data_IF_781698449369
#
_entry.id   IF_781698449369
#
_cell.length_a   1.000
_cell.length_b   1.000
_cell.length_c   1.000
_cell.angle_alpha   90.00
_cell.angle_beta   90.00
_cell.angle_gamma   90.00
#
_symmetry.space_group_name_H-M   'P 1'
#
loop_
_entity.id
_entity.type
_entity.pdbx_description
1 polymer ?
#
# COMPACT_ATOMS: atom_id res chain seq x y z
N UNK A 1 31.27 14.62 9.99
CA UNK A 1 30.49 14.24 9.39
C UNK A 1 29.68 12.78 10.00
N UNK A 2 28.81 13.52 10.70
CA UNK A 2 27.97 12.13 11.51
C UNK A 2 27.03 11.39 9.90
N UNK A 3 27.28 10.27 9.98
CA UNK A 3 27.03 9.39 8.74
C UNK A 3 24.87 9.58 9.86
N UNK A 4 24.12 10.28 8.94
CA UNK A 4 22.76 10.32 8.77
C UNK A 4 22.61 8.98 8.58
N UNK A 5 21.99 8.00 9.91
CA UNK A 5 21.16 6.60 9.15
C UNK A 5 20.48 6.83 8.01
N UNK A 6 20.42 6.40 6.51
CA UNK A 6 19.18 6.08 5.72
C UNK A 6 18.10 5.19 6.39
N UNK A 7 17.41 5.52 7.04
CA UNK A 7 16.48 4.36 7.87
C UNK A 7 15.28 4.96 6.71
N UNK A 8 15.47 3.76 6.17
CA UNK A 8 14.01 3.49 5.29
C UNK A 8 12.94 2.77 5.87
N UNK A 9 11.79 3.13 5.70
CA UNK A 9 10.34 2.49 7.10
C UNK A 9 9.76 1.85 6.04
N UNK A 10 8.75 1.23 6.34
CA UNK A 10 8.20 0.91 5.50
C UNK A 10 6.72 0.13 6.45
N UNK A 11 5.58 1.19 6.91
CA UNK A 11 4.37 0.34 7.36
C UNK A 11 3.35 0.43 6.47
N UNK A 12 2.00 -1.05 7.37
CA UNK A 12 0.94 -1.62 6.75
C UNK A 12 -0.01 -1.14 8.11
N UNK A 13 -1.45 -0.62 6.97
CA UNK A 13 -2.46 -0.52 8.06
C UNK A 13 -3.15 -1.51 7.59
N UNK A 14 -4.46 -2.28 8.08
CA UNK A 14 -5.42 -2.83 7.84
C UNK A 14 -6.64 -2.30 7.44
N UNK A 15 -7.63 -2.38 6.52
CA UNK A 15 -9.26 -1.46 6.32
C UNK A 15 -8.53 0.08 6.17
N UNK A 16 -7.75 0.35 5.76
CA UNK A 16 -8.01 1.71 5.45
C UNK A 16 -9.11 2.77 5.21
N UNK A 17 -9.12 3.45 5.53
CA UNK A 17 -10.81 4.60 5.20
C UNK A 17 -11.84 3.64 4.67
N UNK A 18 -11.83 2.50 5.87
CA UNK A 18 -13.07 1.55 5.67
C UNK A 18 -13.30 1.37 3.96
N UNK A 19 -12.37 0.89 3.41
CA UNK A 19 -12.31 0.79 2.01
C UNK A 19 -12.51 -0.84 1.66
N UNK A 20 -12.24 -1.66 2.73
CA UNK A 20 -11.50 -3.35 3.03
C UNK A 20 -10.00 -3.53 2.36
N UNK A 21 -8.96 -2.64 2.02
CA UNK A 21 -8.14 -2.66 1.70
C UNK A 21 -7.19 -2.31 2.27
N UNK A 22 -5.90 -2.27 2.63
CA UNK A 22 -5.10 -2.26 3.38
C UNK A 22 -3.92 -0.99 2.86
N UNK A 23 -3.76 -0.23 3.56
CA UNK A 23 -2.50 0.75 3.52
C UNK A 23 -0.77 0.90 3.36
N UNK A 24 -0.10 0.25 2.42
CA UNK A 24 1.07 0.12 2.50
C UNK A 24 1.87 1.63 2.03
N UNK A 25 3.17 2.06 3.26
CA UNK A 25 3.90 3.27 3.01
C UNK A 25 5.30 3.10 2.84
N UNK A 26 5.98 3.31 2.39
CA UNK A 26 7.15 3.42 2.15
C UNK A 26 7.68 4.75 2.55
N UNK A 27 9.10 4.58 3.24
CA UNK A 27 9.79 6.03 3.13
C UNK A 27 10.84 5.67 2.68
N UNK A 28 12.09 6.78 2.20
CA UNK A 28 13.28 6.44 2.56
C UNK A 28 13.73 8.12 1.73
N UNK A 29 14.93 8.70 2.00
CA UNK A 29 16.00 9.56 2.08
C UNK A 29 16.09 9.91 0.51
N UNK A 30 15.91 10.58 -0.20
CA UNK A 30 16.81 11.20 -1.37
C UNK A 30 18.20 11.78 -1.18
N UNK A 31 19.07 11.75 -2.46
CA UNK A 31 20.53 12.21 -2.23
C UNK A 31 20.64 13.80 -1.52
N UNK A 32 19.25 14.31 -1.59
CA UNK A 32 19.03 15.83 -1.09
C UNK A 32 19.19 16.04 0.53
N UNK A 33 18.64 14.76 1.14
CA UNK A 33 18.60 14.80 2.31
C UNK A 33 16.90 14.88 2.05
N UNK A 34 15.90 15.20 1.23
CA UNK A 34 14.75 15.10 1.55
C UNK A 34 14.13 13.72 1.62
N UNK A 35 12.68 13.97 2.51
CA UNK A 35 12.79 12.35 2.77
C UNK A 35 11.11 12.05 1.97
N UNK A 36 11.03 11.24 1.04
CA UNK A 36 10.37 10.96 0.06
C UNK A 36 9.46 9.89 0.69
N UNK A 37 8.03 9.96 0.61
CA UNK A 37 6.93 9.20 1.25
C UNK A 37 6.59 8.28 -0.12
N UNK A 38 6.03 7.56 -0.25
CA UNK A 38 5.33 6.34 -1.52
C UNK A 38 4.17 5.75 -0.28
N UNK A 39 2.65 6.23 -0.81
CA UNK A 39 1.64 5.34 -0.13
C UNK A 39 1.14 4.67 -1.59
N UNK A 40 0.52 3.35 -1.37
CA UNK A 40 -0.34 2.50 -1.77
C UNK A 40 -1.59 2.38 -0.55
N UNK A 41 -3.01 2.76 -1.19
CA UNK A 41 -4.25 2.07 -0.97
C UNK A 41 -5.45 2.38 -1.89
N UNK A 42 -6.86 2.14 -1.17
CA UNK A 42 -7.90 2.09 -1.85
C UNK A 42 -8.36 3.17 -1.86
N UNK A 43 -9.33 4.09 -2.87
CA UNK A 43 -9.59 4.74 -2.43
C UNK A 43 -11.06 4.77 -3.45
N UNK A 44 -12.10 5.34 -2.93
CA UNK A 44 -13.50 5.37 -3.42
C UNK A 44 -13.92 6.32 -3.80
N UNK A 45 -14.54 6.35 -5.13
CA UNK A 45 -15.27 7.83 -5.82
C UNK A 45 -16.28 7.92 -5.16
N UNK A 46 -16.78 9.65 -5.11
CA UNK A 46 -17.87 9.42 -3.77
C UNK A 46 -18.71 9.42 -4.66
N UNK A 47 -19.00 9.70 -6.57
CA UNK A 47 -20.38 9.31 -7.12
C UNK A 47 -20.44 8.45 -7.38
N UNK A 48 -19.19 7.21 -8.00
CA UNK A 48 -19.73 6.41 -8.48
C UNK A 48 -19.85 4.85 -7.66
N UNK A 49 -19.36 5.29 -6.24
CA UNK A 49 -18.62 4.27 -5.30
C UNK A 49 -17.76 3.62 -5.67
N UNK A 50 -17.07 3.67 -6.72
CA UNK A 50 -16.27 2.27 -7.19
C UNK A 50 -15.05 3.11 -6.35
N UNK A 51 -13.89 1.79 -5.91
CA UNK A 51 -12.55 1.69 -5.59
C UNK A 51 -11.72 1.42 -6.80
N UNK A 52 -10.71 2.41 -6.46
CA UNK A 52 -9.54 2.33 -7.31
C UNK A 52 -8.25 2.30 -6.34
N UNK A 53 -7.10 1.59 -6.78
CA UNK A 53 -6.01 1.39 -5.89
C UNK A 53 -5.16 2.56 -6.85
N UNK A 54 -4.81 3.60 -5.89
CA UNK A 54 -4.01 4.86 -5.96
C UNK A 54 -2.51 4.54 -5.43
N UNK A 55 -1.44 5.79 -5.93
CA UNK A 55 -0.01 6.09 -5.77
C UNK A 55 -0.41 7.36 -5.47
N UNK A 56 -0.01 7.98 -3.85
CA UNK A 56 0.44 9.07 -3.87
C UNK A 56 1.84 9.28 -3.23
N UNK A 57 2.78 10.18 -3.57
CA UNK A 57 3.89 10.99 -3.17
C UNK A 57 4.45 11.60 -2.52
N UNK A 58 4.91 11.72 -1.41
CA UNK A 58 4.68 13.32 -0.31
C UNK A 58 6.33 13.48 -0.13
N UNK A 59 6.79 14.46 -0.62
CA UNK A 59 8.24 15.18 -0.36
C UNK A 59 8.49 15.96 1.10
N UNK A 60 9.15 15.57 1.78
CA UNK A 60 9.27 16.08 2.78
C UNK A 60 7.78 16.05 4.07
N UNK A 61 7.10 14.75 4.56
CA UNK A 61 5.69 15.10 5.15
C UNK A 61 5.82 15.60 6.57
N UNK A 62 7.47 15.72 7.31
CA UNK A 62 7.39 15.93 8.70
C UNK A 62 7.07 17.72 8.91
N UNK A 63 7.70 18.20 7.77
CA UNK A 63 8.27 19.50 7.95
C UNK A 63 6.72 20.67 7.34
N UNK A 64 5.84 20.04 7.47
CA UNK A 64 4.14 20.54 7.59
C UNK A 64 3.98 21.53 6.01
N UNK A 65 5.25 21.18 5.40
CA UNK A 65 5.01 22.05 3.97
C UNK A 65 5.14 21.03 3.19
N UNK A 66 3.76 19.98 3.60
CA UNK A 66 3.46 19.12 2.37
C UNK A 66 3.74 19.47 0.75
N UNK A 67 4.21 20.02 0.59
CA UNK A 67 4.87 19.48 -1.18
C UNK A 67 4.58 18.50 -1.92
N UNK A 68 2.59 18.19 -2.25
CA UNK A 68 2.60 17.02 -2.72
C UNK A 68 2.71 17.12 -4.54
N UNK A 69 3.95 15.88 -4.67
CA UNK A 69 4.73 16.07 -6.15
C UNK A 69 3.70 15.43 -6.85
N UNK A 70 3.77 16.13 -7.81
CA UNK A 70 3.13 16.00 -9.35
C UNK A 70 3.75 14.77 -9.69
N UNK A 71 3.10 13.25 -9.93
CA UNK A 71 3.56 11.95 -9.46
C UNK A 71 3.99 11.48 -10.70
N UNK A 72 4.02 12.24 -12.27
CA UNK A 72 4.20 11.66 -12.91
C UNK A 72 5.68 11.77 -13.88
N UNK A 73 5.99 13.46 -13.24
CA UNK A 73 7.43 13.73 -13.20
C UNK A 73 8.11 14.03 -12.24
N UNK A 74 9.48 14.07 -11.38
CA UNK A 74 10.38 15.00 -10.51
C UNK A 74 10.22 16.04 -10.92
N UNK A 75 9.10 16.61 -11.43
CA UNK A 75 8.83 18.40 -11.83
C UNK A 75 8.33 19.04 -10.73
N UNK A 76 9.02 20.32 -10.31
CA UNK A 76 8.86 20.29 -9.38
C UNK A 76 7.75 21.37 -8.77
N UNK A 77 6.50 21.09 -9.54
CA UNK A 77 5.54 21.72 -9.45
C UNK A 77 4.14 20.97 -8.51
N UNK A 78 3.99 21.24 -7.13
CA UNK A 78 2.57 21.72 -6.52
C UNK A 78 1.38 20.37 -7.28
N UNK A 79 1.10 19.75 -6.00
CA UNK A 79 -0.22 19.29 -5.75
C UNK A 79 -0.36 18.16 -6.16
N UNK A 80 0.67 16.78 -5.63
CA UNK A 80 0.30 15.55 -5.92
C UNK A 80 -1.32 15.25 -5.50
N UNK A 81 -1.62 15.14 -6.72
CA UNK A 81 -3.02 14.48 -6.39
C UNK A 81 -2.76 12.68 -6.62
N UNK A 82 -3.40 11.93 -5.56
CA UNK A 82 -3.26 10.48 -5.88
C UNK A 82 -3.39 10.29 -7.61
N UNK A 83 -2.65 9.44 -7.78
CA UNK A 83 -2.37 8.81 -9.24
C UNK A 83 -3.15 6.95 -9.50
N UNK A 84 -4.43 7.04 -9.89
CA UNK A 84 -4.78 5.85 -10.31
C UNK A 84 -3.74 5.10 -10.83
N UNK A 85 -3.32 3.75 -10.17
CA UNK A 85 -2.95 2.77 -10.54
C UNK A 85 -3.38 1.03 -11.33
N UNK A 86 -4.59 1.39 -10.43
CA UNK A 86 -5.55 0.10 -10.82
C UNK A 86 -7.05 0.59 -10.69
N UNK A 87 -7.59 0.58 -12.00
CA UNK A 87 -9.16 0.78 -11.70
C UNK A 87 -9.85 -0.30 -11.28
N UNK A 88 -11.23 -0.17 -10.84
CA UNK A 88 -12.31 -1.12 -10.32
C UNK A 88 -11.02 -1.72 -9.56
N UNK A 89 -10.36 -1.42 -8.73
CA UNK A 89 -9.61 -2.75 -7.70
C UNK A 89 -10.87 -2.69 -6.69
N UNK A 90 -11.07 -3.88 -6.12
CA UNK A 90 -12.02 -4.86 -5.28
C UNK A 90 -11.54 -4.86 -3.89
N UNK A 91 -9.64 -5.04 -3.70
CA UNK A 91 -9.62 -5.30 -2.70
C UNK A 91 -7.80 -5.59 -2.93
N UNK A 92 -7.24 -4.27 -1.80
CA UNK A 92 -5.48 -4.31 -1.73
C UNK A 92 -5.14 -5.14 -0.56
N UNK A 93 -4.31 -6.16 -0.65
CA UNK A 93 -3.54 -6.97 0.56
C UNK A 93 -2.48 -6.62 0.79
N UNK A 94 -1.55 -6.32 2.11
CA UNK A 94 -0.07 -6.09 1.70
C UNK A 94 0.15 -7.62 2.79
N UNK A 95 0.78 -8.53 2.74
CA UNK A 95 1.88 -9.33 4.02
C UNK A 95 3.39 -9.05 3.83
N UNK A 96 3.60 -8.46 5.06
CA UNK A 96 5.16 -8.04 5.16
C UNK A 96 5.96 -8.94 5.52
N UNK A 97 6.98 -9.79 5.80
CA UNK A 97 7.23 -11.04 5.90
C UNK A 97 8.90 -10.62 6.13
N UNK A 98 9.77 -11.76 7.17
CA UNK A 98 11.35 -11.88 7.69
C UNK A 98 11.60 -12.41 6.78
N UNK A 99 13.12 -12.69 7.00
CA UNK A 99 13.78 -13.44 6.13
C UNK A 99 13.30 -14.83 6.45
N UNK A 100 13.05 -15.22 7.55
CA UNK A 100 12.80 -16.40 7.37
C UNK A 100 10.82 -16.84 7.29
N UNK A 101 10.46 -15.61 6.66
CA UNK A 101 8.83 -16.03 5.66
C UNK A 101 7.58 -16.07 6.97
N UNK A 102 8.50 -15.84 7.87
CA UNK A 102 7.23 -14.78 9.17
C UNK A 102 6.55 -13.64 8.59
N UNK A 103 4.93 -13.86 8.75
CA UNK A 103 4.39 -12.51 8.82
C UNK A 103 5.13 -11.39 9.95
N UNK A 104 5.32 -10.04 9.44
CA UNK A 104 5.21 -9.12 10.30
C UNK A 104 4.52 -8.28 9.62
N UNK A 105 4.08 -7.60 11.30
CA UNK A 105 2.57 -6.42 11.21
C UNK A 105 3.95 -4.57 11.66
N UNK A 106 4.90 -3.89 11.19
CA UNK A 106 5.38 -2.74 11.56
C UNK A 106 4.21 -2.09 11.61
N UNK A 107 3.46 -1.87 13.12
CA UNK A 107 2.65 -0.72 13.16
C UNK A 107 2.80 0.04 13.81
N UNK A 108 2.84 1.75 13.46
CA UNK A 108 3.04 2.66 14.14
C UNK A 108 4.69 2.91 14.71
N UNK A 109 5.16 4.08 13.96
CA UNK A 109 6.56 4.79 13.75
C UNK A 109 7.01 5.22 14.77
N UNK A 110 6.26 5.15 16.16
CA UNK A 110 7.05 5.77 17.19
C UNK A 110 7.50 4.54 18.46
N UNK A 111 7.04 3.40 18.58
CA UNK A 111 7.70 2.78 19.46
C UNK A 111 8.58 2.16 18.84
N UNK A 112 9.46 1.92 19.92
CA UNK A 112 11.20 0.69 19.35
C UNK A 112 10.84 -0.55 18.86
N UNK A 113 9.70 -1.18 19.35
CA UNK A 113 9.20 -2.33 18.23
C UNK A 113 8.75 -2.36 17.38
N UNK A 114 8.12 -1.41 16.91
CA UNK A 114 7.57 -0.70 15.32
C UNK A 114 8.96 -1.07 14.72
N UNK A 115 9.81 0.09 14.86
CA UNK A 115 11.24 0.38 14.63
C UNK A 115 12.18 -1.41 13.82
N UNK A 116 12.15 -1.69 15.45
CA UNK A 116 12.79 -3.14 15.37
C UNK A 116 12.34 -4.12 14.37
N UNK A 117 11.31 -4.25 14.30
CA UNK A 117 9.74 -5.02 13.61
C UNK A 117 10.07 -4.60 11.75
N UNK A 118 10.28 -3.23 11.69
CA UNK A 118 10.50 -2.86 9.80
C UNK A 118 11.70 -3.22 9.68
N UNK A 119 12.70 -3.31 10.80
CA UNK A 119 14.57 -3.54 10.07
C UNK A 119 14.46 -4.89 9.83
N UNK A 120 13.31 -5.76 9.67
CA UNK A 120 12.96 -7.04 9.76
C UNK A 120 12.15 -7.61 8.90
N UNK A 121 11.81 -6.82 8.25
CA UNK A 121 10.94 -6.80 6.76
C UNK A 121 12.23 -6.78 5.58
N UNK A 122 11.75 -8.04 4.68
CA UNK A 122 12.83 -8.86 3.87
C UNK A 122 11.65 -8.84 2.49
N UNK A 123 10.45 -9.49 2.52
CA UNK A 123 9.66 -9.45 1.25
C UNK A 123 8.48 -8.70 1.67
N UNK A 124 7.54 -7.89 0.60
CA UNK A 124 6.40 -7.90 0.49
C UNK A 124 5.88 -8.17 -0.09
N UNK A 125 4.58 -9.17 -0.08
CA UNK A 125 3.30 -9.58 -0.59
C UNK A 125 2.03 -8.69 -1.21
N UNK A 126 2.21 -8.62 -2.20
CA UNK A 126 1.03 -7.40 -2.45
C UNK A 126 0.07 -8.45 -3.07
N UNK A 127 -1.10 -8.16 -2.85
CA UNK A 127 -2.65 -8.87 -3.77
C UNK A 127 -3.28 -7.50 -4.01
N UNK A 128 -3.69 -8.04 -4.81
CA UNK A 128 -4.71 -7.18 -5.91
C UNK A 128 -6.03 -8.02 -6.95
N UNK A 129 -7.20 -7.23 -6.02
CA UNK A 129 -8.28 -8.26 -6.38
C UNK A 129 -9.23 -6.92 -7.66
N UNK A 130 -9.38 -7.21 -8.92
CA UNK A 130 -9.49 -6.40 -9.93
C UNK A 130 -10.94 -7.05 -10.18
N UNK A 131 -11.74 -5.94 -10.74
CA UNK A 131 -13.25 -6.50 -11.28
C UNK A 131 -13.19 -5.93 -12.76
N UNK A 132 -14.05 -6.52 -13.48
CA UNK A 132 -14.23 -6.33 -14.73
C UNK A 132 -14.69 -4.93 -14.96
N UNK A 133 -15.09 -4.21 -15.80
CA UNK A 133 -15.71 -2.67 -15.63
C UNK A 133 -16.92 -2.52 -15.79
N UNK A 134 -17.33 -3.72 -16.55
CA UNK A 134 -18.96 -4.45 -16.67
C UNK A 134 -19.54 -5.25 -16.34
N UNK A 135 -20.82 -5.84 -16.14
CA UNK A 135 -21.51 -7.00 -15.54
C UNK A 135 -21.29 -7.62 -16.66
N UNK A 136 -20.59 -9.16 -16.59
CA UNK A 136 -20.23 -10.03 -17.93
C UNK A 136 -20.72 -11.50 -17.86
N UNK A 137 -21.33 -11.52 -16.32
CA UNK A 137 -22.24 -12.88 -16.13
C UNK A 137 -23.61 -12.59 -16.13
N UNK A 138 -24.39 -13.55 -16.64
CA UNK A 138 -26.21 -13.69 -16.68
C UNK A 138 -26.46 -13.75 -15.33
N UNK A 139 -25.79 -14.10 -13.97
CA UNK A 139 -26.41 -13.96 -12.84
C UNK A 139 -25.11 -14.12 -12.22
N UNK A 140 -25.42 -13.73 -11.01
CA UNK A 140 -24.69 -13.01 -9.54
C UNK A 140 -23.62 -14.28 -9.44
N UNK A 141 -22.86 -13.93 -9.31
CA UNK A 141 -21.28 -15.17 -8.51
C UNK A 141 -20.95 -14.62 -7.01
N UNK A 142 -20.90 -15.63 -6.62
CA UNK A 142 -20.02 -15.62 -5.18
C UNK A 142 -18.73 -15.88 -5.59
N UNK A 143 -17.63 -14.26 -5.75
CA UNK A 143 -16.53 -14.00 -5.85
C UNK A 143 -15.95 -14.01 -3.93
N UNK A 144 -15.25 -15.22 -3.27
CA UNK A 144 -14.69 -14.74 -2.32
C UNK A 144 -13.37 -14.34 -2.39
N UNK A 145 -13.18 -13.08 -1.66
CA UNK A 145 -11.80 -12.66 -1.63
C UNK A 145 -11.09 -13.31 -0.14
N UNK A 146 -10.47 -13.96 -0.59
CA UNK A 146 -9.28 -14.14 0.94
C UNK A 146 -8.26 -13.35 1.57
N UNK A 147 -8.06 -13.88 2.72
CA UNK A 147 -7.56 -12.92 2.98
C UNK A 147 -5.97 -13.68 3.53
N UNK A 148 -5.14 -13.01 3.28
CA UNK A 148 -3.85 -13.27 2.88
C UNK A 148 -2.92 -12.76 3.97
N UNK A 149 -3.53 -11.59 4.88
CA UNK A 149 -2.52 -11.01 5.73
C UNK A 149 -2.90 -11.58 7.29
N UNK A 150 -3.39 -13.09 7.81
CA UNK A 150 -3.91 -13.69 9.11
C UNK A 150 -4.77 -12.41 9.77
N UNK A 151 -4.89 -11.20 9.21
CA UNK A 151 -5.70 -10.71 9.96
C UNK A 151 -7.40 -10.99 9.92
N UNK A 152 -7.87 -11.18 11.40
CA UNK A 152 -9.32 -11.68 11.50
C UNK A 152 -10.14 -10.64 10.76
N UNK A 153 -11.13 -11.15 9.94
CA UNK A 153 -12.18 -10.51 9.48
C UNK A 153 -12.42 -9.78 7.99
N UNK A 154 -11.37 -10.44 7.33
CA UNK A 154 -11.11 -10.00 6.35
C UNK A 154 -11.57 -10.50 5.26
N UNK A 155 -12.22 -12.23 5.64
CA UNK A 155 -12.24 -13.25 4.27
C UNK A 155 -14.35 -12.27 4.15
N UNK A 156 -14.52 -12.01 2.67
CA UNK A 156 -15.80 -11.90 2.11
C UNK A 156 -16.00 -12.01 0.52
N UNK A 157 -17.44 -12.06 0.65
CA UNK A 157 -17.93 -12.68 -0.81
C UNK A 157 -18.35 -11.50 -1.24
N UNK A 158 -18.37 -11.31 -2.57
CA UNK A 158 -19.12 -10.58 -3.15
C UNK A 158 -19.66 -11.21 -4.34
N UNK A 159 -21.00 -10.95 -3.99
CA UNK A 159 -22.06 -11.73 -5.07
C UNK A 159 -22.99 -10.77 -5.72
N UNK A 160 -22.27 -10.51 -7.28
CA UNK A 160 -22.70 -9.72 -8.00
C UNK A 160 -22.43 -10.38 -9.92
N UNK A 161 -22.44 -9.58 -10.64
CA UNK A 161 -22.54 -10.10 -11.79
C UNK A 161 -21.25 -9.63 -12.64
N UNK A 162 -19.93 -9.63 -11.74
CA UNK A 162 -18.76 -8.94 -12.32
C UNK A 162 -17.80 -9.97 -12.54
N UNK A 163 -16.92 -10.46 -13.17
CA UNK A 163 -15.87 -11.23 -12.90
C UNK A 163 -14.64 -10.36 -12.43
N UNK A 164 -14.10 -11.33 -11.50
CA UNK A 164 -12.59 -11.11 -10.68
C UNK A 164 -11.79 -11.97 -10.72
N UNK A 165 -10.50 -11.12 -10.41
CA UNK A 165 -9.05 -11.78 -10.49
C UNK A 165 -8.40 -10.98 -9.29
N UNK A 166 -7.87 -12.16 -8.88
CA UNK A 166 -6.49 -11.83 -7.70
C UNK A 166 -5.38 -12.17 -8.53
N UNK A 167 -4.65 -10.78 -8.41
CA UNK A 167 -3.11 -10.50 -9.07
C UNK A 167 -2.44 -10.57 -7.62
N UNK A 168 -0.95 -11.33 -7.48
CA UNK A 168 -0.21 -11.63 -7.23
C UNK A 168 1.40 -11.29 -7.21
N UNK A 169 1.93 -10.41 -6.43
CA UNK A 169 3.50 -9.88 -6.72
C UNK A 169 4.06 -9.83 -5.42
N UNK A 170 5.25 -10.66 -5.31
CA UNK A 170 6.23 -10.64 -4.47
C UNK A 170 7.38 -9.92 -4.49
N UNK A 171 7.63 -8.98 -3.72
CA UNK A 171 8.52 -8.08 -3.92
C UNK A 171 9.55 -8.15 -2.68
N UNK A 172 11.07 -8.38 -2.96
CA UNK A 172 12.69 -8.50 -2.41
C UNK A 172 12.84 -7.28 -1.73
N UNK A 173 12.74 -6.94 -0.61
CA UNK A 173 12.97 -5.55 0.10
C UNK A 173 14.62 -5.59 -0.13
N UNK A 174 15.53 -5.52 -0.55
CA UNK A 174 16.73 -5.45 -1.15
C UNK A 174 17.57 -3.84 0.35
N UNK A 175 17.93 -4.31 0.95
CA UNK A 175 18.40 -2.60 1.74
C UNK A 175 17.68 -2.57 2.56
N UNK A 176 16.57 -2.98 3.76
CA UNK A 176 16.10 -2.66 4.62
C UNK A 176 17.32 -3.01 5.48
N UNK A 177 17.81 -1.98 6.07
CA UNK A 177 19.24 -2.03 7.09
C UNK A 177 20.25 -2.71 6.87
N UNK A 178 21.20 -2.26 6.65
CA UNK A 178 22.60 -2.60 6.79
C UNK A 178 23.21 -2.38 8.73
N UNK A 179 22.50 -3.69 9.21
CA UNK A 179 22.98 -3.22 11.09
C UNK A 179 24.47 -3.16 10.80
#
# INVERSE_FOLDING_TARGET
YTKKNWDRWIEKKENYNNTGGDYLRIWYNTSSQDRLEIRYYLTKDANTQETSLVREMIENPETGDRKEMNCERFDTQKNCKPITIVSKASDFQVVLRDKNGNEINPVGLTSNTAKANQSKVHTAEIYVTVRSPNELLKKDHAFKITNHSGSTGRDFTKNDKYLRETFYISVYLRNVVKT
#
